data_IF_187886564976
#
_entry.id   IF_187886564976
#
_cell.length_a   1.000
_cell.length_b   1.000
_cell.length_c   1.000
_cell.angle_alpha   90.00
_cell.angle_beta   90.00
_cell.angle_gamma   90.00
#
_symmetry.space_group_name_H-M   'P 1'
#
loop_
_entity.id
_entity.type
_entity.pdbx_description
1 polymer ?
#
# COMPACT_ATOMS: atom_id res chain seq x y z
N UNK A 1 -2.32 6.22 8.88
CA UNK A 1 -2.11 5.03 7.89
C UNK A 1 -3.43 4.23 7.63
N UNK A 2 -4.21 3.91 8.73
CA UNK A 2 -5.30 2.70 8.56
C UNK A 2 -6.36 3.09 7.62
N UNK A 3 -6.68 4.65 7.70
CA UNK A 3 -7.82 5.49 7.14
C UNK A 3 -7.52 5.75 5.88
N UNK A 4 -6.18 5.71 4.77
CA UNK A 4 -6.41 5.22 3.75
C UNK A 4 -6.40 4.04 2.98
N UNK A 5 -6.20 2.76 3.99
CA UNK A 5 -6.16 1.48 3.86
C UNK A 5 -7.89 1.20 3.43
N UNK A 6 -8.33 1.60 4.64
CA UNK A 6 -9.70 1.64 4.63
C UNK A 6 -10.42 2.48 3.35
N UNK A 7 -10.61 3.44 2.87
CA UNK A 7 -10.52 4.47 1.72
C UNK A 7 -10.77 3.59 0.88
N UNK A 8 -9.05 2.59 0.05
CA UNK A 8 -8.87 2.08 -0.86
C UNK A 8 -8.94 0.75 -1.13
N UNK A 9 -10.39 0.12 0.33
CA UNK A 9 -10.50 -0.99 -0.08
C UNK A 9 -12.31 0.04 -0.17
N UNK A 10 -12.43 0.53 0.17
CA UNK A 10 -13.88 1.05 -0.15
C UNK A 10 -14.31 2.03 -1.55
N UNK A 11 -12.45 2.05 -2.00
CA UNK A 11 -12.78 2.27 -3.62
C UNK A 11 -12.40 1.07 -4.72
N UNK A 12 -12.29 -0.06 -3.79
CA UNK A 12 -11.90 -1.53 -4.65
C UNK A 12 -10.51 -1.39 -5.51
N UNK A 13 -9.26 -0.04 -5.17
CA UNK A 13 -8.24 -0.47 -5.13
C UNK A 13 -7.42 -1.28 -4.12
N UNK A 14 -6.97 -2.16 -5.21
CA UNK A 14 -6.40 -3.69 -5.14
C UNK A 14 -5.13 -3.02 -4.89
N UNK A 15 -4.44 -2.23 -5.37
CA UNK A 15 -2.83 -1.64 -5.44
C UNK A 15 -2.46 -0.56 -4.85
N UNK A 16 -1.70 -0.76 -3.98
CA UNK A 16 -1.59 0.23 -3.06
C UNK A 16 -0.09 0.56 -3.19
N UNK A 17 0.45 1.97 -3.47
CA UNK A 17 2.17 2.34 -3.73
C UNK A 17 2.24 3.06 -2.40
N UNK A 18 3.39 2.34 -1.75
CA UNK A 18 3.73 3.28 -0.10
C UNK A 18 5.61 3.28 0.01
N UNK A 19 6.15 4.44 0.48
CA UNK A 19 7.22 4.16 1.06
C UNK A 19 7.82 3.16 1.83
N UNK A 20 8.86 2.42 1.44
CA UNK A 20 9.73 1.68 2.40
C UNK A 20 9.59 1.89 3.86
N UNK A 21 10.03 3.32 4.13
CA UNK A 21 9.56 3.10 5.84
C UNK A 21 8.13 3.21 6.04
N UNK A 22 7.62 3.30 5.53
CA UNK A 22 5.82 2.64 5.22
C UNK A 22 5.28 1.21 6.00
N UNK A 23 6.72 0.53 5.65
CA UNK A 23 6.01 -0.82 5.40
C UNK A 23 6.25 -1.33 6.83
N UNK A 24 6.84 -0.98 7.94
CA UNK A 24 6.94 -1.69 9.44
C UNK A 24 5.27 -0.79 9.94
N UNK A 25 4.89 -0.27 9.64
CA UNK A 25 3.13 -0.03 9.99
C UNK A 25 2.34 -0.64 9.36
N UNK A 26 2.27 -1.10 7.95
CA UNK A 26 0.99 -1.91 7.29
C UNK A 26 1.44 -3.41 7.61
N UNK A 27 2.88 -3.71 7.90
CA UNK A 27 2.97 -5.22 8.89
C UNK A 27 2.44 -5.19 9.51
N UNK A 28 2.14 -4.20 10.52
CA UNK A 28 1.34 -3.98 12.20
C UNK A 28 -0.27 -3.86 11.50
N UNK A 29 -0.49 -4.19 10.40
CA UNK A 29 -2.28 -4.04 10.22
C UNK A 29 -2.73 -5.60 10.02
N UNK A 30 -3.84 -5.63 10.79
CA UNK A 30 -4.07 -6.83 10.78
C UNK A 30 -4.71 -7.44 9.26
N UNK A 31 -4.37 -8.53 9.12
CA UNK A 31 -4.23 -9.50 7.96
C UNK A 31 -5.69 -9.07 6.93
N UNK A 32 -7.09 -9.33 7.79
CA UNK A 32 -8.34 -8.85 7.09
C UNK A 32 -8.25 -7.38 6.30
N UNK A 33 -7.45 -6.34 6.63
CA UNK A 33 -7.02 -5.26 6.29
C UNK A 33 -6.02 -5.58 4.93
N UNK A 34 -4.94 -6.60 5.04
CA UNK A 34 -3.89 -6.56 3.61
C UNK A 34 -4.59 -8.08 2.81
N UNK A 35 -6.05 -8.60 3.11
CA UNK A 35 -6.49 -9.43 2.36
C UNK A 35 -6.99 -8.63 1.07
N UNK A 36 -6.41 -8.96 0.22
CA UNK A 36 -7.07 -8.54 -0.80
C UNK A 36 -6.63 -7.04 -1.22
N UNK A 37 -5.44 -6.63 -0.78
CA UNK A 37 -4.74 -5.32 -1.28
C UNK A 37 -3.28 -5.77 -1.48
N UNK A 38 -2.68 -5.76 -2.68
CA UNK A 38 -1.29 -5.36 -3.12
C UNK A 38 -0.43 -4.24 -2.86
N UNK A 39 0.35 -4.20 -1.68
CA UNK A 39 1.38 -3.72 -1.62
C UNK A 39 2.75 -3.38 -2.24
N UNK A 40 3.03 -2.07 -3.45
CA UNK A 40 4.29 -1.51 -3.58
C UNK A 40 5.11 -0.94 -2.89
N UNK A 41 6.23 -1.48 -1.97
CA UNK A 41 7.11 -0.74 -1.88
C UNK A 41 8.04 0.12 -2.51
N UNK A 42 7.94 1.35 -2.76
CA UNK A 42 9.00 1.99 -3.26
C UNK A 42 10.29 2.52 -2.42
N UNK A 43 11.17 2.54 -2.76
CA UNK A 43 12.32 3.49 -2.07
C UNK A 43 12.41 4.76 -2.67
N UNK A 44 12.17 5.27 -3.79
CA UNK A 44 12.53 6.23 -4.52
C UNK A 44 11.72 6.54 -5.82
N UNK A 45 10.94 8.13 -5.96
CA UNK A 45 10.18 8.27 -6.64
C UNK A 45 10.53 7.59 -7.83
N UNK A 46 11.88 7.30 -8.60
CA UNK A 46 11.90 6.70 -9.86
C UNK A 46 11.31 5.15 -9.73
N UNK A 47 10.95 4.29 -8.22
CA UNK A 47 10.30 3.48 -8.36
C UNK A 47 9.16 3.37 -8.54
N UNK A 48 8.60 4.07 -8.02
CA UNK A 48 7.09 4.68 -8.70
C UNK A 48 6.94 4.56 -9.75
N UNK A 49 7.29 5.31 -10.62
CA UNK A 49 7.34 5.27 -11.88
C UNK A 49 7.41 3.78 -12.86
N UNK A 50 8.65 2.80 -12.18
CA UNK A 50 8.38 1.68 -12.61
C UNK A 50 7.11 0.58 -12.58
N UNK A 51 6.08 1.01 -11.16
CA UNK A 51 5.30 0.65 -11.22
C UNK A 51 3.49 1.32 -11.43
N UNK A 52 4.04 2.61 -11.88
CA UNK A 52 3.25 3.28 -13.34
C UNK A 52 3.09 2.83 -14.72
N UNK A 53 3.97 2.84 -15.11
CA UNK A 53 4.31 2.34 -16.36
C UNK A 53 4.93 1.41 -16.53
#
# INVERSE_FOLDING_TARGET
MREKVIAARRQKIHELILPEPNRGHFEELPDYLKEGITVHFAKRFADVAKVLF
#
